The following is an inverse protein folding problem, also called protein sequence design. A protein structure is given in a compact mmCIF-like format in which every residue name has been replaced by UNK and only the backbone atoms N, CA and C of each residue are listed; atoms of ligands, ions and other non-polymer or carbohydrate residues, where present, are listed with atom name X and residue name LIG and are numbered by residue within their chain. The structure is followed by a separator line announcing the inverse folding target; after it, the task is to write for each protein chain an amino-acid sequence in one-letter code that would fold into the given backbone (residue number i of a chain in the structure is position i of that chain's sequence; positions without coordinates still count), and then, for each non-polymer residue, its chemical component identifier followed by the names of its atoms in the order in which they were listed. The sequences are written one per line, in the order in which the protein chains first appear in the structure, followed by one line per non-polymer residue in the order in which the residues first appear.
data_IF_159407084295
#
_entry.id   IF_159407084295
#
_cell.length_a   1.000
_cell.length_b   1.000
_cell.length_c   1.000
_cell.angle_alpha   90.00
_cell.angle_beta   90.00
_cell.angle_gamma   90.00
#
_symmetry.space_group_name_H-M   'P 1'
#
loop_
_entity.id
_entity.type
_entity.pdbx_description
1 polymer ?
#
# COMPACT_ATOMS: atom_id res chain seq x y z
N UNK A 1 -16.73 21.78 4.51
CA UNK A 1 -15.04 21.05 3.95
C UNK A 1 -14.16 21.26 4.75
N UNK A 2 -12.93 20.67 5.12
CA UNK A 2 -11.42 21.30 5.38
C UNK A 2 -10.58 21.10 4.59
N UNK A 3 -9.54 22.09 4.35
CA UNK A 3 -8.53 22.03 3.33
C UNK A 3 -7.07 21.10 3.78
N UNK A 4 -6.78 21.27 3.13
CA UNK A 4 -4.94 20.05 3.42
C UNK A 4 -4.56 20.98 2.29
N UNK A 5 -2.97 21.59 2.65
CA UNK A 5 -1.98 21.58 1.92
C UNK A 5 -0.92 20.89 1.69
N UNK A 6 -0.72 20.17 0.54
CA UNK A 6 0.45 19.13 0.40
C UNK A 6 1.26 19.74 -0.91
N UNK A 7 2.66 19.42 -0.48
CA UNK A 7 3.56 19.72 -1.31
C UNK A 7 4.11 18.38 -2.13
N UNK A 8 4.07 18.54 -3.36
CA UNK A 8 4.32 17.59 -4.19
C UNK A 8 5.86 17.91 -5.12
N UNK A 9 6.81 16.23 -5.16
CA UNK A 9 8.02 17.06 -6.16
C UNK A 9 7.97 17.98 -7.49
N UNK A 10 8.77 18.69 -7.63
CA UNK A 10 8.50 19.74 -8.76
C UNK A 10 8.16 19.48 -9.74
N UNK A 11 8.84 18.31 -10.18
CA UNK A 11 8.93 16.78 -11.44
C UNK A 11 7.55 16.48 -11.62
N UNK A 12 6.69 16.08 -10.40
CA UNK A 12 5.14 15.68 -10.80
C UNK A 12 4.22 16.71 -10.74
N UNK A 13 4.92 18.22 -10.51
CA UNK A 13 4.03 19.71 -10.41
C UNK A 13 4.12 19.73 -11.89
N UNK A 14 5.22 19.53 -12.59
CA UNK A 14 5.34 19.63 -14.27
C UNK A 14 4.20 18.60 -14.95
N UNK A 15 4.71 17.63 -14.44
CA UNK A 15 3.68 16.56 -15.15
C UNK A 15 2.39 16.68 -15.10
N UNK A 16 1.60 17.22 -13.82
CA UNK A 16 0.41 17.46 -13.79
C UNK A 16 -0.20 18.59 -14.43
N UNK A 17 0.42 20.17 -14.69
CA UNK A 17 0.51 20.82 -15.24
C UNK A 17 0.25 20.71 -17.04
N UNK A 18 0.54 19.61 -17.60
CA UNK A 18 0.60 18.77 -18.96
C UNK A 18 -0.99 18.62 -18.84
N UNK A 19 -1.92 18.13 -17.74
CA UNK A 19 -3.11 17.55 -17.96
C UNK A 19 -4.20 19.19 -17.35
N UNK A 20 -4.34 20.17 -17.42
CA UNK A 20 -5.29 20.90 -17.05
C UNK A 20 -6.59 20.48 -16.54
N UNK A 21 -7.01 19.85 -17.63
CA UNK A 21 -8.41 18.99 -17.57
C UNK A 21 -8.54 18.34 -16.00
N UNK A 22 -7.49 17.87 -15.30
CA UNK A 22 -7.60 16.93 -14.63
C UNK A 22 -8.19 17.74 -13.09
N UNK A 23 -9.05 17.27 -12.33
CA UNK A 23 -9.37 17.95 -11.13
C UNK A 23 -8.12 17.13 -10.30
N UNK A 24 -6.96 17.32 -10.25
CA UNK A 24 -6.21 17.20 -9.26
C UNK A 24 -6.87 16.90 -7.40
N UNK A 25 -7.08 17.86 -6.99
CA UNK A 25 -7.77 17.65 -5.63
C UNK A 25 -8.99 16.43 -5.49
N UNK A 26 -9.32 16.17 -6.69
CA UNK A 26 -10.86 14.91 -6.39
C UNK A 26 -9.62 13.45 -6.29
N UNK A 27 -8.41 13.47 -7.25
CA UNK A 27 -7.62 12.60 -7.07
C UNK A 27 -6.79 11.89 -5.95
N UNK A 28 -6.29 13.98 -5.82
CA UNK A 28 -5.69 12.92 -3.84
C UNK A 28 -6.75 12.80 -2.96
N UNK A 29 -7.77 13.05 -2.96
CA UNK A 29 -8.94 12.61 -2.05
C UNK A 29 -9.28 10.90 -2.25
N UNK A 30 -9.72 10.92 -3.58
CA UNK A 30 -9.78 9.29 -3.98
C UNK A 30 -8.76 8.58 -3.31
N UNK A 31 -7.56 8.60 -3.97
CA UNK A 31 -5.90 8.22 -3.46
C UNK A 31 -6.28 8.15 -1.41
N UNK A 32 -6.21 9.15 -0.88
CA UNK A 32 -6.20 9.27 0.25
C UNK A 32 -7.33 8.33 0.80
N UNK A 33 -8.49 8.62 0.58
CA UNK A 33 -9.90 7.92 1.06
C UNK A 33 -9.45 6.17 1.13
N UNK A 34 -8.74 5.81 -0.39
CA UNK A 34 -8.51 4.16 -0.67
C UNK A 34 -7.37 4.08 0.37
N UNK A 35 -6.72 4.51 0.65
CA UNK A 35 -5.26 4.10 1.45
C UNK A 35 -6.08 4.13 2.41
N UNK A 36 -6.96 5.07 3.39
CA UNK A 36 -7.81 4.80 4.70
C UNK A 36 -8.32 3.60 4.83
N UNK A 37 -8.94 3.37 3.79
CA UNK A 37 -9.48 1.48 3.82
C UNK A 37 -8.56 0.61 4.16
N UNK A 38 -7.35 0.58 3.49
CA UNK A 38 -5.89 -0.25 3.12
C UNK A 38 -5.45 -0.31 4.57
N UNK A 39 -5.52 0.93 5.23
CA UNK A 39 -4.65 1.09 6.52
C UNK A 39 -5.64 0.35 7.32
N UNK A 40 -6.60 1.19 7.91
CA UNK A 40 -7.49 0.16 8.94
C UNK A 40 -8.13 -1.73 8.75
N UNK A 41 -8.01 -1.63 7.74
CA UNK A 41 -8.07 -3.44 7.59
C UNK A 41 -7.10 -3.89 7.49
N UNK A 42 -5.49 -3.34 7.00
CA UNK A 42 -4.33 -3.84 8.16
C UNK A 42 -3.84 -3.69 9.69
N UNK A 43 -4.45 -2.76 10.26
CA UNK A 43 -4.67 -2.64 11.37
C UNK A 43 -5.52 -3.23 11.99
N UNK A 44 -7.00 -4.13 11.79
CA UNK A 44 -7.78 -4.82 11.73
C UNK A 44 -7.31 -6.12 11.64
N UNK A 45 -6.50 -6.52 10.73
CA UNK A 45 -5.82 -8.14 10.55
C UNK A 45 -4.45 -8.37 11.58
N UNK A 46 -4.07 -7.43 11.53
CA UNK A 46 -2.97 -7.02 12.80
C UNK A 46 -3.03 -7.03 13.97
N UNK A 47 -4.33 -6.72 14.44
CA UNK A 47 -4.19 -6.16 15.94
C UNK A 47 -4.48 -6.96 17.21
N UNK A 48 -4.56 -8.88 16.55
CA UNK A 48 -4.41 -9.48 17.71
C UNK A 48 -3.48 -10.45 17.13
N UNK A 49 -2.42 -10.09 16.34
CA UNK A 49 -1.32 -10.86 15.95
C UNK A 49 0.09 -11.04 16.87
N UNK A 50 -0.26 -12.38 16.93
CA UNK A 50 1.73 -12.29 17.67
C UNK A 50 2.25 -12.83 16.96
N UNK A 51 2.43 -12.90 15.69
CA UNK A 51 2.95 -13.26 15.02
C UNK A 51 4.53 -12.29 15.07
N UNK A 52 5.70 -13.41 15.58
CA UNK A 52 6.86 -12.37 15.23
C UNK A 52 7.68 -12.25 13.83
N UNK A 53 8.69 -11.62 13.40
CA UNK A 53 10.00 -11.93 12.73
C UNK A 53 10.71 -13.38 12.32
N UNK A 54 10.55 -14.02 13.45
CA UNK A 54 11.31 -15.57 13.35
C UNK A 54 10.17 -16.53 12.72
N UNK A 55 8.68 -15.95 13.25
CA UNK A 55 7.91 -17.06 12.73
C UNK A 55 7.62 -16.78 11.19
N UNK A 56 7.52 -15.31 10.95
CA UNK A 56 7.57 -15.36 9.24
C UNK A 56 8.78 -15.57 8.19
N UNK A 57 9.95 -15.74 9.06
CA UNK A 57 10.48 -16.69 8.27
C UNK A 57 11.05 -18.08 8.07
N UNK A 58 10.52 -18.69 9.15
CA UNK A 58 10.51 -20.17 9.75
C UNK A 58 9.32 -20.30 8.50
N UNK A 59 8.25 -20.10 8.86
CA UNK A 59 6.76 -20.28 7.90
C UNK A 59 6.91 -19.79 6.06
N UNK A 60 7.85 -19.00 6.15
CA UNK A 60 8.53 -18.64 4.81
C UNK A 60 8.97 -19.37 3.90
N UNK A 61 10.00 -20.22 4.63
CA UNK A 61 11.07 -21.50 4.41
C UNK A 61 10.33 -22.36 4.17
N UNK A 62 9.37 -23.08 5.24
CA UNK A 62 8.19 -24.36 4.58
C UNK A 62 7.33 -23.78 3.52
N UNK A 63 7.05 -22.77 3.14
CA UNK A 63 6.42 -22.39 2.09
C UNK A 63 7.14 -22.66 1.12
N UNK A 64 8.26 -22.62 1.09
CA UNK A 64 9.17 -22.27 0.04
C UNK A 64 9.44 -24.20 -0.29
N UNK A 65 9.96 -24.78 0.73
CA UNK A 65 10.64 -26.17 0.36
C UNK A 65 9.46 -26.54 -0.15
N UNK A 66 7.75 -26.43 0.29
CA UNK A 66 6.36 -27.29 -0.11
C UNK A 66 6.55 -27.09 -1.89
N UNK A 67 6.83 -25.41 -2.16
CA UNK A 67 6.53 -25.27 -3.31
C UNK A 67 7.32 -25.88 -4.02
N UNK A 68 8.69 -25.95 -3.82
CA UNK A 68 9.98 -26.91 -4.43
C UNK A 68 9.64 -27.78 -4.92
N UNK A 69 9.19 -29.02 -3.75
CA UNK A 69 8.83 -30.10 -3.58
C UNK A 69 7.51 -30.03 -4.56
N UNK A 70 6.59 -29.39 -4.89
CA UNK A 70 5.13 -29.23 -5.31
C UNK A 70 5.70 -29.49 -7.45
N UNK A 71 6.78 -28.40 -7.50
CA UNK A 71 7.59 -27.99 -8.87
C UNK A 71 8.40 -29.01 -9.43
N UNK A 72 8.99 -29.64 -8.28
CA UNK A 72 10.06 -30.34 -8.63
C UNK A 72 9.70 -31.93 -10.29
N UNK A 73 9.46 -31.27 -11.06
CA UNK A 73 9.57 -31.91 -12.58
C UNK A 73 11.05 -32.97 -12.56
#
# INVERSE_FOLDING_TARGET
MVSITLSVPEETKQEMDIFPEINWSAVAREAIQQRLIMLHKFQEFTKDSLLKEEDALRLGAEVSKKARLRHRK
#
